data_IF_100364491385
#
_entry.id   IF_100364491385
#
_cell.length_a   1.000
_cell.length_b   1.000
_cell.length_c   1.000
_cell.angle_alpha   90.00
_cell.angle_beta   90.00
_cell.angle_gamma   90.00
#
_symmetry.space_group_name_H-M   'P 1'
#
loop_
_entity.id
_entity.type
_entity.pdbx_description
1 polymer ?
#
# COMPACT_ATOMS: atom_id res chain seq x y z
N UNK A 1 -16.79 33.64 -7.02
CA UNK A 1 -16.28 32.32 -7.50
C UNK A 1 -16.45 32.46 -8.81
N UNK A 2 -15.53 32.25 -9.51
CA UNK A 2 -15.86 32.20 -10.98
C UNK A 2 -16.09 30.64 -11.27
N UNK A 3 -16.81 30.44 -12.23
CA UNK A 3 -17.44 28.83 -12.34
C UNK A 3 -16.15 28.89 -14.10
N UNK A 4 -15.60 27.91 -14.49
CA UNK A 4 -15.39 27.64 -16.06
C UNK A 4 -15.84 26.25 -16.46
N UNK A 5 -16.43 25.94 -17.17
CA UNK A 5 -16.88 25.15 -17.92
C UNK A 5 -15.98 24.75 -19.22
N UNK A 6 -15.52 23.22 -19.21
CA UNK A 6 -14.85 22.74 -19.94
C UNK A 6 -15.78 21.90 -21.57
N UNK A 7 -15.73 21.84 -22.46
CA UNK A 7 -16.38 21.62 -23.42
C UNK A 7 -15.37 20.54 -24.45
N UNK A 8 -16.08 19.25 -25.19
CA UNK A 8 -15.84 18.91 -25.86
C UNK A 8 -14.78 19.58 -27.20
N UNK A 9 -13.45 19.09 -27.18
CA UNK A 9 -12.85 19.87 -28.08
C UNK A 9 -12.01 20.61 -27.68
N UNK A 10 -11.75 20.97 -26.24
CA UNK A 10 -10.80 22.31 -25.76
C UNK A 10 -9.73 21.09 -25.76
N UNK A 11 -8.76 21.82 -26.32
CA UNK A 11 -7.18 21.62 -25.29
C UNK A 11 -6.80 21.79 -24.29
N UNK A 12 -6.50 20.70 -23.49
CA UNK A 12 -6.39 20.91 -22.05
C UNK A 12 -4.72 20.53 -21.66
N UNK A 13 -4.04 20.96 -20.36
CA UNK A 13 -2.96 20.24 -20.67
C UNK A 13 -3.44 19.49 -18.85
N UNK A 14 -2.62 18.63 -18.89
CA UNK A 14 -3.12 17.80 -17.39
C UNK A 14 -1.16 17.57 -17.00
N UNK A 15 -1.23 17.62 -15.59
CA UNK A 15 0.07 17.45 -14.55
C UNK A 15 -0.55 16.47 -13.47
N UNK A 16 0.10 15.88 -13.52
CA UNK A 16 0.39 14.56 -12.39
C UNK A 16 1.19 15.28 -11.05
N UNK A 17 0.70 15.04 -9.79
CA UNK A 17 1.53 15.73 -8.69
C UNK A 17 2.38 14.10 -8.46
N UNK A 18 3.93 14.36 -8.85
CA UNK A 18 4.80 13.45 -9.07
C UNK A 18 5.55 12.96 -7.61
N UNK A 19 5.61 13.78 -6.62
CA UNK A 19 5.33 13.87 -5.19
C UNK A 19 4.84 12.81 -4.68
N UNK A 20 3.49 13.22 -4.71
CA UNK A 20 1.88 12.96 -4.70
C UNK A 20 2.23 11.17 -4.83
N UNK A 21 2.05 10.75 -5.98
CA UNK A 21 2.71 9.80 -6.93
C UNK A 21 3.59 8.68 -6.53
N UNK A 22 4.70 9.68 -5.81
CA UNK A 22 5.27 8.39 -5.49
C UNK A 22 5.25 7.75 -4.00
N UNK A 23 4.88 8.51 -3.40
CA UNK A 23 4.35 8.55 -1.73
C UNK A 23 3.40 7.32 -1.95
N UNK A 24 2.25 6.82 -3.09
CA UNK A 24 1.51 6.22 -3.52
C UNK A 24 2.14 4.94 -4.05
N UNK A 25 3.05 5.19 -5.04
CA UNK A 25 3.72 3.84 -5.15
C UNK A 25 4.56 3.20 -4.13
N UNK A 26 5.03 3.91 -3.54
CA UNK A 26 5.67 3.44 -2.22
C UNK A 26 4.59 2.53 -1.15
N UNK A 27 3.83 3.65 -1.00
CA UNK A 27 2.73 2.17 0.05
C UNK A 27 2.28 1.32 -0.70
N UNK A 28 1.98 1.43 -2.31
CA UNK A 28 1.51 0.14 -3.24
C UNK A 28 2.35 -1.14 -2.78
N UNK A 29 3.77 -0.71 -3.17
CA UNK A 29 4.54 -1.42 -3.36
C UNK A 29 4.62 -2.50 -1.91
N UNK A 30 4.69 -1.18 -0.61
CA UNK A 30 4.79 -1.97 0.97
C UNK A 30 3.31 -2.83 0.91
N UNK A 31 2.29 -3.21 0.49
CA UNK A 31 0.96 -3.80 0.09
C UNK A 31 1.69 -5.02 -0.01
N UNK A 32 2.12 -5.19 -1.29
CA UNK A 32 2.90 -6.80 -1.61
C UNK A 32 3.58 -7.61 -0.44
N UNK A 33 4.63 -6.75 0.11
CA UNK A 33 5.53 -6.70 0.99
C UNK A 33 4.85 -7.33 2.59
N UNK A 34 3.98 -6.78 2.53
CA UNK A 34 2.60 -6.70 3.96
C UNK A 34 2.28 -8.37 3.91
N UNK A 35 1.57 -8.33 2.58
CA UNK A 35 0.80 -9.80 2.18
C UNK A 35 1.94 -10.87 2.55
N UNK A 36 2.66 -11.06 1.39
CA UNK A 36 4.01 -12.10 1.66
C UNK A 36 4.44 -11.88 3.02
N UNK A 37 4.77 -11.51 3.80
CA UNK A 37 5.33 -11.48 5.47
C UNK A 37 4.15 -12.07 6.40
N UNK A 38 3.14 -11.56 5.95
CA UNK A 38 1.85 -11.96 6.85
C UNK A 38 1.40 -13.64 6.43
N UNK A 39 1.83 -14.00 5.28
CA UNK A 39 2.15 -15.40 4.60
C UNK A 39 2.95 -15.96 4.96
N UNK A 40 4.14 -15.77 5.47
CA UNK A 40 5.54 -15.88 5.66
C UNK A 40 5.25 -16.34 8.05
N UNK A 41 4.33 -15.40 8.43
CA UNK A 41 4.80 -15.31 9.64
C UNK A 41 3.36 -16.45 9.88
N UNK A 42 2.01 -16.05 9.55
CA UNK A 42 0.99 -16.49 9.76
C UNK A 42 0.54 -17.70 9.14
N UNK A 43 0.87 -18.34 8.07
CA UNK A 43 0.45 -18.96 7.76
C UNK A 43 0.09 -18.82 6.21
N UNK A 44 -0.41 -20.10 5.19
CA UNK A 44 -1.27 -19.42 3.64
C UNK A 44 -2.80 -19.34 3.78
N UNK A 45 -3.36 -19.92 4.80
CA UNK A 45 -4.65 -19.20 4.84
C UNK A 45 -5.26 -17.50 4.47
N UNK A 46 -3.62 -17.22 5.26
CA UNK A 46 -4.43 -15.47 5.31
C UNK A 46 -4.14 -14.97 3.86
N UNK A 47 -5.96 -14.27 3.90
CA UNK A 47 -6.21 -13.95 2.53
C UNK A 47 -6.45 -12.43 2.37
N UNK A 48 -5.84 -11.97 1.59
CA UNK A 48 -6.51 -10.14 1.40
C UNK A 48 -8.11 -9.74 1.63
N UNK A 49 -8.61 -9.10 2.54
CA UNK A 49 -10.02 -8.79 2.63
C UNK A 49 -10.44 -7.70 2.47
N UNK A 50 -9.38 -6.73 2.01
CA UNK A 50 -9.42 -5.23 2.12
C UNK A 50 -7.54 -4.41 1.69
N UNK A 51 -8.17 -3.62 1.24
CA UNK A 51 -6.76 -2.34 1.28
C UNK A 51 -6.89 -0.88 0.88
N UNK A 52 -6.50 -0.01 1.67
CA UNK A 52 -6.52 1.27 1.25
C UNK A 52 -5.48 1.79 0.96
N UNK A 53 -4.62 2.36 0.05
CA UNK A 53 -3.32 3.20 -0.79
C UNK A 53 -4.14 4.42 -0.64
N UNK A 54 -3.75 5.67 -0.06
CA UNK A 54 -3.08 6.81 -0.59
C UNK A 54 -1.40 7.20 -0.21
N UNK A 55 -1.11 8.45 -0.29
CA UNK A 55 0.05 9.10 0.16
C UNK A 55 0.58 9.83 1.52
N UNK A 56 -0.50 8.68 2.36
CA UNK A 56 0.05 9.49 3.64
C UNK A 56 0.04 7.85 4.41
N UNK A 57 -0.54 6.68 4.33
CA UNK A 57 -0.96 5.62 4.83
C UNK A 57 -1.22 4.73 3.73
N UNK A 58 -0.50 3.32 4.28
CA UNK A 58 -1.43 1.96 3.77
C UNK A 58 -2.26 1.56 4.61
N UNK A 59 -3.23 1.07 4.79
CA UNK A 59 -4.31 -0.08 5.41
C UNK A 59 -4.17 -1.55 4.89
N UNK A 60 -3.81 -2.37 5.73
CA UNK A 60 -4.26 -3.76 5.04
C UNK A 60 -5.19 -4.69 5.33
N UNK A 61 -6.48 -4.80 5.11
CA UNK A 61 -7.37 -6.06 5.83
C UNK A 61 -7.12 -7.41 5.39
N UNK A 62 -7.17 -8.71 6.65
CA UNK A 62 -7.00 -9.84 5.98
C UNK A 62 -7.32 -10.59 7.20
N UNK A 63 -7.92 -12.16 6.77
CA UNK A 63 -8.06 -12.90 7.27
C UNK A 63 -7.15 -13.83 8.10
N UNK A 64 -7.69 -13.57 9.67
CA UNK A 64 -7.04 -14.00 10.27
C UNK A 64 -8.15 -14.58 11.78
N UNK A 65 -8.06 -15.79 12.38
CA UNK A 65 -9.52 -15.82 13.38
C UNK A 65 -8.83 -15.54 14.41
N UNK A 66 -7.85 -14.98 14.96
CA UNK A 66 -7.52 -14.48 16.28
C UNK A 66 -6.89 -12.67 15.91
N UNK A 67 -6.55 -12.26 17.26
CA UNK A 67 -5.69 -11.11 16.91
C UNK A 67 -3.98 -11.48 16.98
N UNK A 68 -3.33 -10.83 15.96
CA UNK A 68 -1.63 -11.15 16.15
C UNK A 68 -1.71 -11.03 17.67
N UNK A 69 -0.08 -12.05 18.10
CA UNK A 69 0.19 -11.42 19.37
C UNK A 69 1.62 -10.52 19.10
N UNK A 70 1.93 -9.91 19.77
CA UNK A 70 2.93 -8.86 19.05
C UNK A 70 4.67 -9.13 18.66
N UNK A 71 4.70 -10.78 19.28
CA UNK A 71 5.87 -11.52 18.65
C UNK A 71 5.21 -11.14 16.93
N UNK A 72 4.33 -11.77 16.87
CA UNK A 72 4.13 -11.96 15.42
C UNK A 72 4.00 -10.54 14.29
N UNK A 73 3.59 -9.64 14.90
CA UNK A 73 3.91 -8.06 14.73
C UNK A 73 5.02 -7.60 14.40
N UNK A 74 5.78 -7.65 15.29
CA UNK A 74 7.43 -7.40 15.31
C UNK A 74 8.23 -8.53 14.30
N UNK A 75 7.50 -9.50 13.85
CA UNK A 75 8.14 -10.66 12.94
C UNK A 75 7.97 -9.70 12.05
N UNK A 76 6.39 -9.77 11.47
CA UNK A 76 5.94 -9.34 9.98
C UNK A 76 6.86 -7.53 9.59
N UNK A 77 6.54 -6.89 10.72
CA UNK A 77 7.62 -5.73 10.75
C UNK A 77 8.86 -5.91 10.27
N UNK A 78 9.68 -6.80 10.70
CA UNK A 78 10.90 -7.00 10.67
C UNK A 78 10.82 -7.48 9.18
N UNK A 79 10.30 -8.54 8.74
CA UNK A 79 10.48 -8.77 7.02
C UNK A 79 9.99 -7.60 6.34
N UNK A 80 9.15 -7.21 6.37
CA UNK A 80 8.74 -6.53 5.65
C UNK A 80 9.96 -5.13 5.45
N UNK A 81 10.27 -4.68 6.64
CA UNK A 81 11.54 -3.70 6.56
C UNK A 81 12.58 -4.06 5.80
N UNK A 82 13.21 -6.11 5.93
CA UNK A 82 14.41 -6.74 5.58
C UNK A 82 14.13 -6.27 4.01
N UNK A 83 13.12 -6.69 3.75
CA UNK A 83 12.87 -6.82 1.64
C UNK A 83 13.16 -5.13 1.20
N UNK A 84 12.34 -4.41 1.96
CA UNK A 84 12.95 -2.90 1.69
C UNK A 84 14.18 -2.73 1.84
N UNK A 85 15.31 -2.70 2.88
CA UNK A 85 16.50 -2.65 2.54
C UNK A 85 17.02 -3.50 1.95
N UNK A 86 16.65 -4.51 1.34
CA UNK A 86 17.33 -5.15 0.22
C UNK A 86 17.31 -4.65 -1.03
N UNK A 87 16.59 -3.95 -1.46
CA UNK A 87 16.06 -2.78 -2.65
C UNK A 87 15.79 -3.69 -4.27
N UNK A 88 15.78 -5.21 -3.87
CA UNK A 88 15.87 -5.80 -5.22
C UNK A 88 14.85 -4.70 -6.69
N UNK A 89 15.14 -5.34 -7.25
CA UNK A 89 14.73 -4.97 -8.66
C UNK A 89 13.19 -4.48 -9.22
#
# INVERSE_FOLDING_TARGET
>A
RAAGSLIVGDAVQSDVDEARRARIRLNHSATHLMHAALRQVLGTHVSQKGSLVNDKVLRFDFSHNEAMKPEEIRAVEYLVNTQIRRNLP
#
